data_IF_449880387099
#
_entry.id   IF_449880387099
#
_cell.length_a   1.000
_cell.length_b   1.000
_cell.length_c   1.000
_cell.angle_alpha   90.00
_cell.angle_beta   90.00
_cell.angle_gamma   90.00
#
_symmetry.space_group_name_H-M   'P 1'
#
loop_
_entity.id
_entity.type
_entity.pdbx_description
1 polymer ?
#
# COMPACT_ATOMS: atom_id res chain seq x y z
N UNK A 1 49.72 -18.83 -0.51
CA UNK A 1 48.76 -19.34 -1.70
C UNK A 1 48.30 -20.80 -1.71
N UNK A 2 47.24 -21.09 -0.82
CA UNK A 2 46.00 -21.16 -1.67
C UNK A 2 45.21 -21.04 -0.13
N UNK A 3 44.17 -20.45 -0.18
CA UNK A 3 43.17 -20.79 0.69
C UNK A 3 42.03 -20.85 0.39
N UNK A 4 41.99 -22.62 0.26
CA UNK A 4 40.58 -23.26 -0.54
C UNK A 4 39.45 -23.11 -0.16
N UNK A 5 38.58 -21.88 -1.02
CA UNK A 5 36.68 -21.89 -0.92
C UNK A 5 36.48 -23.19 -0.39
N UNK A 6 36.06 -23.14 0.83
CA UNK A 6 35.13 -24.45 1.26
C UNK A 6 33.30 -24.08 1.42
N UNK A 7 33.06 -23.75 -0.33
CA UNK A 7 32.00 -23.82 -0.15
C UNK A 7 31.28 -25.27 0.04
N UNK A 8 30.28 -25.71 0.66
CA UNK A 8 29.43 -27.05 0.77
C UNK A 8 28.51 -27.38 -0.81
N UNK A 9 29.28 -27.27 -1.97
CA UNK A 9 29.02 -27.71 -3.14
C UNK A 9 28.81 -29.21 -3.38
N UNK A 10 28.33 -29.96 -2.55
CA UNK A 10 27.61 -31.47 -2.50
C UNK A 10 26.64 -31.84 -2.51
N UNK A 11 25.49 -30.95 -2.78
CA UNK A 11 24.40 -31.46 -2.97
C UNK A 11 23.96 -31.78 -4.65
N UNK A 12 22.97 -32.94 -5.02
CA UNK A 12 22.70 -33.44 -6.09
C UNK A 12 22.37 -32.07 -7.12
N UNK A 13 22.75 -31.74 -8.36
CA UNK A 13 21.92 -30.80 -9.14
C UNK A 13 20.29 -30.31 -9.22
N UNK A 14 19.93 -31.83 -9.11
CA UNK A 14 18.33 -31.61 -9.17
C UNK A 14 17.63 -31.10 -7.52
N UNK A 15 18.12 -31.01 -6.78
CA UNK A 15 18.14 -30.54 -4.88
C UNK A 15 18.25 -29.23 -5.24
N UNK A 16 19.09 -28.91 -5.83
CA UNK A 16 19.89 -26.92 -6.21
C UNK A 16 18.55 -26.54 -6.84
N UNK A 17 18.49 -26.81 -8.04
CA UNK A 17 17.37 -26.82 -9.27
C UNK A 17 15.67 -26.56 -8.52
N UNK A 18 15.49 -27.90 -7.36
CA UNK A 18 13.96 -27.55 -6.57
C UNK A 18 14.51 -26.24 -5.19
N UNK A 19 15.65 -26.19 -4.93
CA UNK A 19 15.81 -24.88 -4.11
C UNK A 19 15.56 -23.72 -4.58
N UNK A 20 16.42 -23.17 -5.98
CA UNK A 20 16.12 -22.43 -6.91
C UNK A 20 14.43 -21.96 -7.04
N UNK A 21 13.86 -22.98 -7.11
CA UNK A 21 12.26 -22.37 -7.55
C UNK A 21 11.94 -22.16 -6.52
N UNK A 22 11.63 -23.22 -5.47
CA UNK A 22 11.22 -23.06 -4.47
C UNK A 22 11.47 -21.50 -3.63
N UNK A 23 12.76 -21.29 -3.69
CA UNK A 23 13.67 -20.07 -3.60
C UNK A 23 12.34 -18.78 -4.20
N UNK A 24 12.67 -18.88 -5.84
CA UNK A 24 11.64 -18.31 -7.17
C UNK A 24 10.19 -18.06 -6.00
N UNK A 25 9.63 -18.97 -6.32
CA UNK A 25 8.27 -18.82 -5.32
C UNK A 25 8.07 -18.07 -4.15
N UNK A 26 8.56 -18.16 -3.45
CA UNK A 26 8.47 -17.83 -1.96
C UNK A 26 9.32 -16.05 -2.24
N UNK A 27 10.21 -15.66 -2.83
CA UNK A 27 10.44 -14.71 -3.23
C UNK A 27 9.69 -13.41 -4.52
N UNK A 28 8.71 -14.27 -5.27
CA UNK A 28 7.42 -14.11 -6.11
C UNK A 28 6.40 -13.99 -5.27
N UNK A 29 6.15 -14.47 -4.45
CA UNK A 29 5.18 -14.22 -2.69
C UNK A 29 5.35 -13.03 -2.18
N UNK A 30 6.50 -13.01 -1.67
CA UNK A 30 6.69 -12.11 -0.45
C UNK A 30 6.73 -10.39 -1.74
N UNK A 31 7.08 -10.51 -2.95
CA UNK A 31 7.10 -9.31 -3.67
C UNK A 31 5.96 -8.90 -3.96
N UNK A 32 4.89 -9.49 -4.00
CA UNK A 32 3.55 -9.19 -4.30
C UNK A 32 2.40 -9.29 -3.21
N UNK A 33 3.17 -10.12 -1.82
CA UNK A 33 2.72 -8.92 -0.73
C UNK A 33 3.10 -7.88 0.07
N UNK A 34 4.39 -7.18 -0.16
CA UNK A 34 5.12 -6.01 0.32
C UNK A 34 3.93 -4.98 -0.91
N UNK A 35 3.73 -5.30 -2.06
CA UNK A 35 3.20 -4.24 -2.95
C UNK A 35 2.29 -4.46 -2.67
N UNK A 36 1.37 -5.50 -1.98
CA UNK A 36 -0.27 -4.45 -1.79
C UNK A 36 -0.38 -3.97 -0.62
N UNK A 37 0.65 -3.97 0.43
CA UNK A 37 0.78 -2.91 1.88
C UNK A 37 1.37 -1.75 1.20
N UNK A 38 2.41 -1.99 0.42
CA UNK A 38 1.95 -0.12 0.13
C UNK A 38 1.89 0.56 -0.80
N UNK A 39 0.63 -0.60 -1.78
CA UNK A 39 -0.67 0.15 -2.38
C UNK A 39 -1.49 0.49 -1.38
N UNK A 40 -1.46 -0.21 -0.73
CA UNK A 40 -2.68 0.43 0.12
C UNK A 40 -2.69 1.84 1.58
N UNK A 41 -1.62 1.69 1.45
CA UNK A 41 -0.83 2.76 2.13
C UNK A 41 -0.73 3.99 1.86
N UNK A 42 -0.17 4.01 0.08
CA UNK A 42 -0.11 4.89 -0.60
C UNK A 42 -1.85 5.89 -0.91
N UNK A 43 -2.89 4.94 -1.36
CA UNK A 43 -4.44 4.94 -1.34
C UNK A 43 -4.96 5.61 0.27
N UNK A 44 -4.31 5.17 1.19
CA UNK A 44 -4.81 6.10 2.56
C UNK A 44 -4.22 7.53 2.34
N UNK A 45 -2.68 7.38 2.28
CA UNK A 45 -2.47 8.98 1.82
C UNK A 45 -3.06 9.77 1.14
N UNK A 46 -3.30 9.64 -0.27
CA UNK A 46 -4.02 10.45 -1.04
C UNK A 46 -5.55 10.59 -0.44
N UNK A 47 -5.93 9.40 -0.10
CA UNK A 47 -7.52 10.09 0.73
C UNK A 47 -7.39 10.91 1.81
N UNK A 48 -6.35 10.49 2.54
CA UNK A 48 -6.12 12.22 3.24
C UNK A 48 -5.65 13.06 2.77
N UNK A 49 -4.75 13.08 1.87
CA UNK A 49 -4.63 14.62 1.19
C UNK A 49 -5.90 14.93 0.53
N UNK A 50 -6.58 14.16 -0.41
CA UNK A 50 -7.67 14.52 -0.74
C UNK A 50 -9.20 15.53 0.09
N UNK A 51 -8.81 14.43 1.23
CA UNK A 51 -9.90 15.13 2.34
C UNK A 51 -9.58 16.25 2.88
N UNK A 52 -8.22 16.70 3.09
CA UNK A 52 -7.80 17.63 3.52
C UNK A 52 -7.78 19.07 2.50
N UNK A 53 -7.49 18.75 1.16
CA UNK A 53 -7.38 20.22 0.59
C UNK A 53 -9.37 20.41 0.22
N UNK A 54 -10.52 19.61 0.28
CA UNK A 54 -11.70 19.71 0.72
C UNK A 54 -12.09 20.60 1.85
N UNK A 55 -11.50 20.12 2.61
CA UNK A 55 -11.91 20.57 4.26
C UNK A 55 -11.26 21.98 4.30
N UNK A 56 -10.18 22.25 3.55
CA UNK A 56 -9.53 24.16 2.99
C UNK A 56 -9.98 24.67 2.39
N UNK A 57 -11.26 24.07 1.98
CA UNK A 57 -12.24 25.03 1.13
C UNK A 57 -12.93 25.28 1.94
N UNK A 58 -13.37 24.86 3.05
CA UNK A 58 -14.77 25.15 4.00
C UNK A 58 -14.75 26.32 4.35
N UNK A 59 -15.76 27.36 4.46
CA UNK A 59 -15.69 28.63 5.60
C UNK A 59 -16.85 28.11 6.62
N UNK A 60 -16.69 27.67 7.70
CA UNK A 60 -17.88 27.39 8.58
C UNK A 60 -17.76 28.56 9.45
N UNK A 61 -18.90 28.77 9.91
CA UNK A 61 -19.63 30.18 10.42
C UNK A 61 -19.98 29.85 11.96
N UNK A 62 -19.76 30.45 12.96
CA UNK A 62 -20.53 30.71 13.87
C UNK A 62 -19.50 30.84 14.93
N UNK A 63 -19.90 29.86 16.54
CA UNK A 63 -18.65 29.77 17.85
C UNK A 63 -18.11 28.86 17.23
N UNK A 64 -16.46 29.23 17.50
CA UNK A 64 -16.15 27.50 17.50
C UNK A 64 -16.18 26.44 18.13
N UNK A 65 -17.19 26.46 18.92
CA UNK A 65 -17.91 24.86 19.04
C UNK A 65 -18.91 24.31 17.87
N UNK A 66 -19.30 25.48 17.36
CA UNK A 66 -20.33 25.18 16.22
C UNK A 66 -19.67 24.79 15.05
N UNK A 67 -18.18 25.91 14.68
CA UNK A 67 -17.33 25.45 13.22
C UNK A 67 -16.91 23.88 13.50
N UNK A 68 -16.31 23.70 14.65
CA UNK A 68 -15.66 22.61 15.27
C UNK A 68 -16.90 21.25 14.95
N UNK A 69 -17.81 21.17 14.92
CA UNK A 69 -19.38 20.28 14.88
C UNK A 69 -18.89 20.65 13.00
N UNK A 70 -19.29 21.14 12.41
CA UNK A 70 -19.45 22.18 11.29
C UNK A 70 -17.91 20.83 10.62
N UNK A 71 -16.78 21.03 10.58
CA UNK A 71 -15.81 20.35 10.00
C UNK A 71 -15.70 18.85 10.13
N UNK A 72 -16.35 18.36 11.83
CA UNK A 72 -16.25 16.96 12.38
C UNK A 72 -17.32 16.36 11.10
N UNK A 73 -18.57 16.70 10.93
CA UNK A 73 -19.43 16.65 10.03
C UNK A 73 -19.28 15.91 8.95
N UNK A 74 -18.53 17.82 7.73
CA UNK A 74 -17.69 17.46 6.39
C UNK A 74 -16.80 16.12 6.80
N UNK A 75 -16.49 15.98 7.40
CA UNK A 75 -15.37 15.10 7.59
C UNK A 75 -15.73 13.50 7.96
N UNK A 76 -16.73 12.96 8.35
CA UNK A 76 -17.45 11.65 8.35
C UNK A 76 -17.99 11.43 6.92
N UNK A 77 -17.95 13.00 5.92
CA UNK A 77 -18.85 12.50 4.61
C UNK A 77 -17.44 12.47 3.74
N UNK A 78 -16.68 13.55 3.88
CA UNK A 78 -15.47 13.54 2.79
C UNK A 78 -14.66 12.76 2.72
N UNK A 79 -14.51 12.20 3.99
CA UNK A 79 -13.20 11.10 4.20
C UNK A 79 -13.60 9.46 3.30
N UNK A 80 -14.65 8.98 4.19
CA UNK A 80 -14.90 8.05 3.23
C UNK A 80 -15.60 8.01 1.71
N UNK A 81 -16.08 8.84 1.53
CA UNK A 81 -15.86 9.43 -0.03
C UNK A 81 -14.64 9.20 -0.98
N UNK A 82 -13.62 9.99 -0.44
CA UNK A 82 -12.31 9.64 -0.45
C UNK A 82 -11.33 8.56 -0.36
N UNK A 83 -11.75 7.62 0.37
CA UNK A 83 -11.09 6.56 0.27
C UNK A 83 -12.16 5.63 -0.98
N UNK A 84 -13.44 5.52 -1.07
CA UNK A 84 -14.51 4.89 -1.61
C UNK A 84 -13.47 5.29 -3.37
N UNK A 85 -13.31 6.82 -3.68
CA UNK A 85 -12.64 7.04 -4.84
C UNK A 85 -11.76 6.29 -5.46
N UNK A 86 -10.63 6.57 -4.37
CA UNK A 86 -9.12 5.99 -4.75
C UNK A 86 -9.27 4.52 -4.62
N UNK A 87 -9.89 3.91 -4.01
CA UNK A 87 -9.56 2.18 -3.93
C UNK A 87 -10.53 2.06 -5.36
N UNK A 88 -11.34 2.78 -5.72
CA UNK A 88 -12.02 2.37 -7.61
C UNK A 88 -11.16 2.71 -8.22
N UNK A 89 -10.62 3.92 -8.46
CA UNK A 89 -9.50 4.27 -9.03
C UNK A 89 -8.39 3.01 -9.04
N UNK A 90 -8.09 2.78 -8.18
CA UNK A 90 -6.75 1.68 -8.07
C UNK A 90 -7.47 0.25 -8.88
N UNK A 91 -8.81 -0.38 -8.15
CA UNK A 91 -9.29 -1.30 -8.71
C UNK A 91 -9.87 -1.57 -10.51
N UNK A 92 -10.01 -0.19 -11.21
CA UNK A 92 -9.96 -0.15 -11.92
C UNK A 92 -8.39 -0.33 -12.61
N UNK A 93 -7.65 0.38 -12.38
CA UNK A 93 -6.17 -0.20 -12.54
C UNK A 93 -5.53 -1.33 -12.58
N UNK A 94 -6.06 -1.72 -11.82
CA UNK A 94 -5.29 -3.48 -11.42
C UNK A 94 -6.48 -4.97 -12.12
N UNK A 95 -7.46 -3.88 -13.03
CA UNK A 95 -8.07 -4.79 -14.07
C UNK A 95 -7.66 -4.76 -15.57
N UNK A 96 -7.22 -3.47 -15.71
CA UNK A 96 -6.93 -3.58 -17.15
C UNK A 96 -5.54 -4.01 -17.33
N UNK A 97 -4.97 -5.26 -16.74
CA UNK A 97 -3.92 -5.66 -16.87
C UNK A 97 -3.71 -7.07 -16.64
#
# INVERSE_FOLDING_TARGET
>A
MEGGFNFPLGGDPEDLLRGLREFAEQQAASVHETQREQFATLTLNTAVELTGAALSQLQPSGTPDEQAIALRDAMRVLFPEAVALVSAARQGFMRER
#
